data_IF_207657324605
#
_entry.id   IF_207657324605
#
_cell.length_a   1.000
_cell.length_b   1.000
_cell.length_c   1.000
_cell.angle_alpha   90.00
_cell.angle_beta   90.00
_cell.angle_gamma   90.00
#
_symmetry.space_group_name_H-M   'P 1'
#
loop_
_entity.id
_entity.type
_entity.pdbx_description
1 polymer ?
#
# COMPACT_ATOMS: atom_id res chain seq x y z
N UNK A 1 21.25 8.70 3.09
CA UNK A 1 20.24 9.29 2.11
C UNK A 1 18.85 8.58 2.25
N UNK A 2 17.75 9.28 2.03
CA UNK A 2 16.14 8.36 1.64
C UNK A 2 16.32 7.24 1.08
N UNK A 3 16.30 6.06 1.45
CA UNK A 3 16.25 4.76 0.22
C UNK A 3 14.93 4.79 -0.22
N UNK A 4 14.22 4.54 -1.49
CA UNK A 4 13.08 3.95 -1.73
C UNK A 4 13.30 2.69 -1.73
N UNK A 5 11.56 2.19 -1.52
CA UNK A 5 10.87 0.71 -1.56
C UNK A 5 10.55 -0.02 -2.70
N UNK A 6 10.71 -1.36 -2.94
CA UNK A 6 9.65 -1.73 -3.49
C UNK A 6 9.21 -3.30 -3.10
N UNK A 7 8.34 -3.46 -2.79
CA UNK A 7 7.53 -4.78 -2.19
C UNK A 7 7.22 -5.97 -3.43
N UNK A 8 7.95 -7.06 -2.96
CA UNK A 8 7.60 -8.27 -4.26
C UNK A 8 7.78 -9.62 -3.43
N UNK A 9 6.57 -10.46 -3.74
CA UNK A 9 6.70 -11.82 -3.16
C UNK A 9 7.90 -12.66 -3.89
N UNK A 10 8.48 -11.99 -4.91
CA UNK A 10 9.75 -12.89 -5.46
C UNK A 10 10.97 -12.36 -4.94
N UNK A 11 11.75 -13.03 -4.24
CA UNK A 11 13.04 -12.56 -3.55
C UNK A 11 14.31 -12.70 -3.88
N UNK A 12 13.74 -13.20 -5.81
CA UNK A 12 15.20 -13.57 -6.68
C UNK A 12 15.24 -12.31 -7.83
N UNK A 13 14.42 -10.84 -7.68
CA UNK A 13 14.70 -10.02 -8.50
C UNK A 13 15.86 -9.00 -8.49
N UNK A 14 16.98 -9.24 -9.57
CA UNK A 14 18.01 -8.90 -9.25
C UNK A 14 18.00 -7.63 -10.26
N UNK A 15 17.23 -7.10 -11.03
CA UNK A 15 17.00 -6.29 -11.96
C UNK A 15 15.62 -6.03 -12.41
N UNK A 16 15.62 -4.30 -11.87
CA UNK A 16 14.14 -4.31 -12.28
C UNK A 16 13.92 -3.21 -13.51
N UNK A 17 13.07 -3.54 -14.36
CA UNK A 17 13.03 -3.09 -16.15
C UNK A 17 11.98 -2.34 -15.98
N UNK A 18 12.03 -1.04 -16.39
CA UNK A 18 10.60 -0.65 -16.70
C UNK A 18 9.53 -1.45 -17.59
N UNK A 19 8.24 -1.33 -16.51
CA UNK A 19 7.15 -2.07 -17.82
C UNK A 19 5.87 -1.14 -17.44
N UNK A 20 4.67 -1.39 -17.93
CA UNK A 20 3.49 -0.60 -17.85
C UNK A 20 2.53 -1.90 -17.15
N UNK A 21 2.29 -0.66 -15.78
CA UNK A 21 1.37 -1.42 -14.69
C UNK A 21 0.20 -2.14 -15.62
N UNK A 22 -0.29 -3.63 -15.36
CA UNK A 22 -1.87 -3.82 -16.20
C UNK A 22 -2.44 -3.05 -15.27
N UNK A 23 -2.48 -2.23 -14.07
CA UNK A 23 -3.49 -1.72 -13.00
C UNK A 23 -3.58 -0.03 -13.86
N UNK A 24 -2.98 0.18 -14.64
CA UNK A 24 -3.08 1.35 -15.05
C UNK A 24 -1.75 1.07 -16.52
N UNK A 25 -2.66 1.24 -17.64
CA UNK A 25 -2.29 0.81 -18.98
C UNK A 25 -1.96 1.95 -19.69
N UNK A 26 -2.15 3.18 -19.41
CA UNK A 26 -2.27 4.20 -19.78
C UNK A 26 -0.58 4.86 -19.61
N UNK A 27 -0.36 4.50 -18.27
CA UNK A 27 0.87 5.42 -17.72
C UNK A 27 2.57 4.50 -18.75
N UNK A 28 3.16 5.26 -19.13
CA UNK A 28 4.64 5.08 -19.72
C UNK A 28 5.23 4.20 -18.90
N UNK A 29 6.21 3.31 -20.07
CA UNK A 29 6.78 1.92 -18.83
C UNK A 29 7.94 2.62 -18.01
N UNK A 30 7.58 2.23 -16.54
CA UNK A 30 8.70 3.05 -15.48
C UNK A 30 8.79 1.84 -14.55
N UNK A 31 9.91 1.39 -13.01
CA UNK A 31 10.32 1.23 -12.59
C UNK A 31 9.25 1.89 -11.54
N UNK A 32 8.91 1.55 -10.52
CA UNK A 32 7.96 2.22 -9.43
C UNK A 32 8.75 1.50 -7.84
N UNK A 33 8.71 2.65 -7.16
CA UNK A 33 9.00 2.36 -5.70
C UNK A 33 8.69 3.60 -5.03
N UNK A 34 7.87 3.36 -4.26
CA UNK A 34 7.36 4.17 -2.46
C UNK A 34 8.22 4.32 -1.26
N UNK A 35 8.19 5.84 -1.27
CA UNK A 35 9.17 6.10 0.50
C UNK A 35 8.85 5.67 1.77
N UNK A 36 9.45 5.33 2.81
CA UNK A 36 9.52 4.64 3.92
C UNK A 36 7.53 5.29 4.47
N UNK A 37 7.37 6.71 4.30
CA UNK A 37 6.38 6.79 4.92
C UNK A 37 5.22 6.13 4.33
N UNK A 38 4.84 6.00 3.21
CA UNK A 38 3.65 5.36 2.17
C UNK A 38 4.11 3.56 2.48
N UNK A 39 5.39 3.30 2.64
CA UNK A 39 5.17 2.20 2.86
C UNK A 39 4.30 0.67 3.27
N UNK A 40 3.74 1.12 4.76
CA UNK A 40 2.72 0.41 5.02
C UNK A 40 1.88 -0.09 4.15
N UNK A 41 1.14 0.93 3.08
CA UNK A 41 0.35 0.28 1.97
C UNK A 41 1.06 -0.71 1.45
N UNK A 42 1.86 -1.12 1.66
CA UNK A 42 2.34 -2.33 0.08
C UNK A 42 2.74 -3.48 1.75
N UNK A 43 2.55 -3.68 2.94
CA UNK A 43 2.40 -4.84 3.82
C UNK A 43 0.88 -5.70 3.44
N UNK A 44 1.21 -6.26 2.23
CA UNK A 44 -0.03 -7.05 2.05
C UNK A 44 0.09 -7.56 0.70
N UNK A 45 -0.12 -9.31 0.39
CA UNK A 45 -0.35 -10.17 -0.54
C UNK A 45 -0.28 -8.89 -2.17
N UNK A 46 0.52 -9.39 -2.93
CA UNK A 46 0.37 -8.15 -3.92
C UNK A 46 -0.88 -8.35 -4.83
N UNK A 47 -1.71 -9.19 -4.51
CA UNK A 47 -2.90 -9.29 -5.09
C UNK A 47 -4.12 -9.02 -4.21
N UNK A 48 -3.83 -8.32 -3.21
CA UNK A 48 -4.99 -8.10 -2.20
C UNK A 48 -5.42 -6.73 -2.46
N UNK A 49 -7.13 -6.45 -2.81
CA UNK A 49 -7.54 -5.25 -2.39
C UNK A 49 -7.18 -4.87 -1.22
N UNK A 50 -6.75 -3.42 -1.29
CA UNK A 50 -6.82 -2.91 0.63
C UNK A 50 -7.21 -1.58 0.28
N UNK A 51 -7.89 -0.77 1.38
CA UNK A 51 -8.54 0.74 1.17
C UNK A 51 -7.50 1.36 2.32
N UNK A 52 -6.58 2.10 1.99
CA UNK A 52 -5.79 2.53 3.07
C UNK A 52 -6.16 4.34 3.25
N UNK A 53 -5.87 4.68 4.62
CA UNK A 53 -6.15 6.07 4.63
C UNK A 53 -5.50 6.31 6.33
N UNK A 54 -5.31 7.56 5.79
CA UNK A 54 -4.28 8.31 7.33
C UNK A 54 -4.36 9.99 7.13
N UNK A 55 -3.98 10.75 8.31
CA UNK A 55 -4.47 11.82 8.83
C UNK A 55 -3.37 12.89 7.86
N UNK A 56 -3.35 13.76 7.44
CA UNK A 56 -2.79 14.96 6.69
C UNK A 56 -2.89 16.14 7.30
N UNK A 57 -3.00 16.00 8.98
CA UNK A 57 -2.91 16.78 9.92
C UNK A 57 -3.61 18.35 9.96
N UNK A 58 -5.22 17.78 9.26
CA UNK A 58 -5.92 18.94 8.59
C UNK A 58 -7.27 18.37 10.31
N UNK A 59 -8.20 19.24 10.38
CA UNK A 59 -9.25 19.03 11.43
C UNK A 59 -10.21 17.80 10.63
N UNK A 60 -10.66 16.64 11.74
CA UNK A 60 -11.33 15.29 10.68
C UNK A 60 -12.43 15.84 10.36
N UNK A 61 -13.23 15.60 9.35
CA UNK A 61 -14.80 15.21 9.19
C UNK A 61 -15.31 14.23 10.20
N UNK A 62 -16.56 14.54 10.38
CA UNK A 62 -17.55 13.34 11.11
C UNK A 62 -17.06 12.08 10.47
N UNK A 63 -16.82 11.74 9.29
CA UNK A 63 -16.37 10.31 8.44
C UNK A 63 -14.64 10.11 9.06
N UNK A 64 -13.88 10.83 8.85
CA UNK A 64 -12.49 11.07 9.30
C UNK A 64 -12.50 10.38 10.91
N UNK A 65 -13.35 11.14 11.60
CA UNK A 65 -13.21 10.82 12.92
C UNK A 65 -13.44 8.83 13.26
N UNK A 66 -14.79 9.01 11.73
CA UNK A 66 -15.30 7.34 12.63
C UNK A 66 -14.22 6.21 11.78
N UNK A 67 -13.18 6.75 10.92
CA UNK A 67 -12.73 6.06 10.25
C UNK A 67 -10.77 5.90 11.38
N UNK A 68 -10.67 7.08 11.92
CA UNK A 68 -9.35 7.23 12.36
C UNK A 68 -9.45 7.23 14.12
N UNK A 69 -10.55 7.74 14.44
CA UNK A 69 -10.51 8.59 15.73
C UNK A 69 -10.67 7.44 17.46
N UNK A 70 -11.32 6.15 16.46
CA UNK A 70 -12.00 5.10 17.79
C UNK A 70 -9.88 4.46 18.19
N UNK A 71 -9.40 4.43 17.44
CA UNK A 71 -7.99 3.91 17.88
C UNK A 71 -6.99 4.42 18.14
N UNK A 72 -7.41 5.75 18.41
CA UNK A 72 -6.29 6.82 18.14
C UNK A 72 -5.10 7.14 17.12
N UNK A 73 -5.04 5.94 16.06
CA UNK A 73 -4.04 5.93 15.20
C UNK A 73 -4.57 7.15 14.49
N UNK A 74 -3.47 7.53 13.69
CA UNK A 74 -3.33 8.52 12.33
C UNK A 74 -3.39 7.55 11.18
N UNK A 75 -3.14 6.43 11.04
CA UNK A 75 -3.49 5.33 9.69
C UNK A 75 -4.77 4.46 9.85
N UNK A 76 -5.06 4.09 8.90
CA UNK A 76 -6.18 2.94 8.68
C UNK A 76 -5.88 2.47 7.24
N UNK A 77 -5.66 1.24 7.99
CA UNK A 77 -5.42 0.04 6.13
C UNK A 77 -7.06 -0.96 6.51
N UNK A 78 -7.60 -1.41 5.28
CA UNK A 78 -8.99 -2.70 5.42
C UNK A 78 -8.46 -3.43 4.36
N UNK A 79 -8.92 -4.32 4.75
CA UNK A 79 -8.57 -5.58 3.74
C UNK A 79 -9.79 -6.47 3.88
N UNK A 80 -10.08 -7.44 2.99
CA UNK A 80 -11.46 -8.07 3.11
C UNK A 80 -10.71 -9.97 3.74
N UNK A 81 -11.95 -9.98 4.56
CA UNK A 81 -11.47 -11.43 5.78
C UNK A 81 -11.12 -12.83 4.28
N UNK A 82 -11.45 -12.91 3.46
CA UNK A 82 -11.21 -14.10 2.59
C UNK A 82 -9.62 -13.85 2.27
N UNK A 83 -9.04 -12.80 2.69
CA UNK A 83 -7.46 -12.42 2.61
C UNK A 83 -7.04 -12.59 4.12
N UNK A 84 -7.49 -12.70 4.83
CA UNK A 84 -6.44 -13.05 5.96
C UNK A 84 -5.62 -14.22 5.93
N UNK A 85 -5.99 -15.36 5.79
CA UNK A 85 -5.10 -16.64 5.53
C UNK A 85 -3.89 -16.11 5.21
N UNK A 86 -4.31 -15.67 3.77
CA UNK A 86 -2.81 -15.06 2.62
C UNK A 86 -1.97 -14.18 3.03
N UNK A 87 -2.31 -13.13 4.00
CA UNK A 87 -1.98 -12.82 4.41
C UNK A 87 -1.16 -13.14 5.60
N UNK A 88 -1.37 -13.67 6.49
CA UNK A 88 -0.66 -14.51 7.71
C UNK A 88 0.48 -15.61 6.92
N UNK A 89 0.27 -16.42 5.51
CA UNK A 89 1.36 -17.07 5.00
C UNK A 89 2.21 -16.28 3.91
N UNK A 90 1.71 -15.07 3.80
CA UNK A 90 2.39 -14.11 2.66
C UNK A 90 3.87 -13.71 3.28
N UNK A 91 4.79 -14.54 2.28
CA UNK A 91 6.34 -13.88 2.19
C UNK A 91 6.65 -12.78 1.20
N UNK A 92 6.82 -12.09 1.98
CA UNK A 92 7.03 -10.24 1.56
C UNK A 92 8.19 -10.18 1.23
N UNK A 93 8.98 -9.50 0.12
CA UNK A 93 10.11 -9.09 0.34
C UNK A 93 10.78 -7.46 0.00
N UNK A 94 11.01 -6.84 0.44
CA UNK A 94 11.74 -5.59 0.69
C UNK A 94 12.88 -5.33 -0.35
N UNK A 95 12.84 -4.32 -1.51
CA UNK A 95 14.18 -4.17 -1.83
C UNK A 95 14.49 -2.61 -1.72
N UNK A 96 15.73 -2.35 -1.55
CA UNK A 96 15.84 -0.72 -1.38
C UNK A 96 16.69 -0.15 -2.22
N UNK A 97 16.29 0.56 -2.91
CA UNK A 97 17.14 1.62 -3.62
C UNK A 97 17.43 2.67 -3.66
N UNK A 98 18.58 3.34 -4.41
CA UNK A 98 19.18 4.66 -4.12
C UNK A 98 17.79 5.48 -5.01
N UNK A 99 17.54 6.80 -4.17
CA UNK A 99 16.84 7.63 -4.58
C UNK A 99 17.44 8.70 -5.92
N UNK A 100 18.35 8.69 -6.46
CA UNK A 100 19.00 8.96 -7.08
C UNK A 100 18.51 9.23 -8.33
N UNK A 101 18.46 7.84 -9.14
CA UNK A 101 17.90 7.39 -10.43
C UNK A 101 16.46 7.82 -10.60
N UNK A 102 15.73 7.81 -9.14
CA UNK A 102 14.41 8.25 -9.46
C UNK A 102 13.52 9.81 -9.17
N UNK A 103 12.53 9.99 -9.85
CA UNK A 103 11.67 11.00 -10.25
C UNK A 103 10.46 11.01 -9.08
N UNK A 104 9.82 12.01 -7.82
CA UNK A 104 8.94 12.00 -7.29
C UNK A 104 8.05 12.16 -8.22
N UNK A 105 6.71 10.98 -8.58
CA UNK A 105 5.87 11.49 -9.46
C UNK A 105 4.59 11.24 -8.49
N UNK A 106 4.32 10.76 -7.78
CA UNK A 106 2.95 11.74 -6.76
C UNK A 106 3.16 11.58 -5.40
N UNK A 107 3.35 12.65 -4.82
CA UNK A 107 3.86 12.96 -3.42
C UNK A 107 2.58 12.58 -2.81
N UNK A 108 1.65 12.62 -2.69
CA UNK A 108 0.18 12.52 -1.78
C UNK A 108 0.35 10.69 -1.17
N UNK A 109 1.13 9.70 -2.33
CA UNK A 109 1.30 8.52 -2.59
C UNK A 109 2.57 7.67 -2.05
N UNK A 110 3.48 8.62 -1.89
CA UNK A 110 4.88 8.47 -1.78
C UNK A 110 5.01 8.06 -2.86
N UNK A 111 4.97 8.22 -4.58
CA UNK A 111 5.63 7.18 -5.06
C UNK A 111 6.53 7.86 -6.09
N UNK A 112 7.67 7.50 -6.80
CA UNK A 112 8.86 7.35 -7.39
C UNK A 112 8.91 6.84 -8.45
N UNK A 113 9.07 6.97 -9.63
CA UNK A 113 9.13 6.28 -10.33
C UNK A 113 10.37 6.81 -11.57
N UNK A 114 11.19 5.53 -12.29
CA UNK A 114 12.25 5.85 -13.31
C UNK A 114 11.79 4.80 -14.70
N UNK A 115 12.53 5.74 -15.33
CA UNK A 115 12.80 5.31 -16.63
C UNK A 115 13.71 4.40 -17.01
N UNK A 116 14.81 4.06 -15.90
CA UNK A 116 15.66 3.48 -16.05
C UNK A 116 15.63 2.23 -15.74
N UNK A 117 16.35 1.12 -15.56
CA UNK A 117 16.79 -0.15 -15.65
C UNK A 117 17.31 0.07 -14.15
N UNK A 118 17.19 -0.41 -13.48
CA UNK A 118 17.97 -0.30 -11.98
C UNK A 118 17.90 -1.84 -10.86
N UNK A 119 19.16 -1.66 -10.96
CA UNK A 119 19.23 -2.83 -9.46
C UNK A 119 19.19 -2.69 -8.41
N UNK A 120 18.25 -3.28 -7.27
CA UNK A 120 18.46 -2.74 -5.90
C UNK A 120 19.57 -2.63 -4.68
N UNK A 121 19.48 -1.68 -4.42
CA UNK A 121 20.92 -2.24 -2.91
C UNK A 121 20.59 -3.26 -2.10
N UNK A 122 20.01 -3.76 -1.87
CA UNK A 122 19.27 -4.96 -0.62
C UNK A 122 18.31 -5.32 -1.00
N UNK A 123 18.08 -6.68 -1.03
CA UNK A 123 16.73 -7.52 -0.76
C UNK A 123 16.09 -8.42 0.44
N UNK A 124 15.30 -8.02 1.40
CA UNK A 124 15.61 -8.66 2.75
C UNK A 124 13.98 -8.59 3.25
N UNK A 125 13.45 -10.47 3.89
CA UNK A 125 12.31 -10.34 3.98
C UNK A 125 11.33 -9.45 4.80
N UNK A 126 10.21 -9.01 4.44
CA UNK A 126 9.88 -7.78 5.03
C UNK A 126 9.40 -8.42 6.71
N UNK A 127 8.95 -9.76 6.92
CA UNK A 127 8.46 -10.23 8.42
C UNK A 127 7.19 -10.41 7.87
N UNK A 128 6.86 -10.68 8.81
CA UNK A 128 5.26 -10.77 9.71
C UNK A 128 4.75 -9.57 9.38
N UNK A 129 3.43 -9.66 8.41
CA UNK A 129 2.74 -8.59 7.86
C UNK A 129 1.95 -7.72 9.06
N UNK A 130 1.27 -8.98 9.59
CA UNK A 130 0.19 -7.95 10.55
C UNK A 130 1.09 -7.58 11.63
N UNK A 131 2.35 -8.38 12.33
CA UNK A 131 3.23 -7.74 13.17
C UNK A 131 4.30 -6.40 12.77
N UNK A 132 4.03 -6.50 11.25
CA UNK A 132 4.19 -4.64 10.81
C UNK A 132 3.13 -3.82 11.00
N UNK A 133 1.82 -3.80 10.59
CA UNK A 133 1.00 -3.07 11.31
C UNK A 133 0.78 -2.83 12.49
N UNK A 134 1.13 -3.61 13.18
CA UNK A 134 0.50 -3.26 14.96
C UNK A 134 2.11 -2.82 15.31
N UNK A 135 3.41 -2.70 14.82
CA UNK A 135 4.47 -2.61 15.33
C UNK A 135 4.68 -0.45 14.62
N UNK A 136 3.63 -0.61 13.14
CA UNK A 136 3.68 0.57 12.95
C UNK A 136 2.97 1.43 13.89
N UNK A 137 1.69 1.22 14.11
CA UNK A 137 0.46 1.44 14.80
C UNK A 137 -0.30 2.12 14.22
N UNK A 138 -0.32 1.10 13.01
CA UNK A 138 -1.24 0.94 11.73
C UNK A 138 -2.52 0.51 12.17
N UNK A 139 -4.10 0.77 12.45
CA UNK A 139 -5.04 0.13 12.79
C UNK A 139 -5.25 -1.02 11.54
N UNK A 140 -5.05 -1.65 11.63
CA UNK A 140 -5.74 -2.89 10.47
C UNK A 140 -7.30 -3.54 10.50
N UNK A 141 -8.01 -3.26 9.96
CA UNK A 141 -9.65 -4.05 9.63
C UNK A 141 -9.78 -4.92 8.65
N UNK A 142 -10.20 -5.78 9.27
CA UNK A 142 -10.81 -7.07 8.36
C UNK A 142 -11.81 -6.84 8.34
N UNK A 143 -12.65 -6.88 6.98
CA UNK A 143 -14.12 -6.58 6.74
C UNK A 143 -14.46 -7.43 5.85
N UNK A 144 -15.67 -7.51 6.17
CA UNK A 144 -16.48 -8.80 4.95
C UNK A 144 -16.70 -8.43 3.89
N UNK A 145 -16.23 -7.24 3.35
CA UNK A 145 -17.13 -6.32 1.92
C UNK A 145 -15.80 -5.18 2.09
N UNK A 146 -15.29 -4.66 0.96
CA UNK A 146 -14.31 -3.31 0.93
C UNK A 146 -15.03 -2.40 0.86
N UNK A 147 -15.92 -2.22 -0.34
CA UNK A 147 -16.38 -1.31 -0.83
C UNK A 147 -16.84 -0.33 0.03
N UNK A 148 -17.73 -0.73 1.25
CA UNK A 148 -18.39 0.42 2.50
C UNK A 148 -17.21 1.51 2.59
N UNK A 149 -15.89 0.86 3.54
CA UNK A 149 -15.13 1.21 3.70
C UNK A 149 -14.27 2.12 2.76
N UNK A 150 -14.54 1.94 1.47
CA UNK A 150 -13.73 2.62 0.22
C UNK A 150 -14.91 4.20 -0.07
N UNK A 151 -16.33 3.58 0.46
CA UNK A 151 -16.93 4.92 0.01
C UNK A 151 -16.85 5.95 1.43
N UNK A 152 -16.70 5.06 2.21
CA UNK A 152 -16.31 6.22 3.46
C UNK A 152 -14.98 7.08 3.05
N UNK A 153 -14.00 5.53 2.76
CA UNK A 153 -12.39 6.80 3.01
C UNK A 153 -12.62 8.07 1.64
N UNK A 154 -13.12 7.93 0.50
CA UNK A 154 -12.74 9.25 -0.69
C UNK A 154 -14.14 10.16 -0.14
N UNK A 155 -15.37 9.59 0.57
CA UNK A 155 -16.18 10.83 1.99
C UNK A 155 -15.59 11.57 2.72
N UNK A 156 -14.59 10.93 3.23
CA UNK A 156 -13.43 11.50 4.58
C UNK A 156 -13.07 12.83 4.23
N UNK A 157 -12.13 13.05 3.29
CA UNK A 157 -11.41 13.88 3.44
C UNK A 157 -10.27 13.45 3.64
N UNK A 158 -9.74 12.41 4.18
CA UNK A 158 -8.39 12.23 4.43
C UNK A 158 -7.35 12.27 3.52
N UNK A 159 -6.20 11.99 3.56
CA UNK A 159 -5.06 11.14 2.49
C UNK A 159 -5.60 9.77 2.17
N UNK A 160 -5.21 9.24 1.31
CA UNK A 160 -5.68 7.71 0.94
C UNK A 160 -5.27 7.35 -0.29
N UNK A 161 -5.31 5.89 -0.41
CA UNK A 161 -4.59 4.99 -1.34
C UNK A 161 -5.43 3.59 -1.48
N UNK A 162 -6.17 3.52 -2.68
CA UNK A 162 -6.67 2.41 -2.83
C UNK A 162 -6.19 1.65 -4.09
N UNK A 163 -5.60 0.18 -3.82
CA UNK A 163 -4.38 -0.52 -4.18
C UNK A 163 -5.80 -1.58 -4.69
N UNK A 164 -5.34 -2.64 -6.23
CA UNK A 164 -5.97 -3.13 -6.39
C UNK A 164 -7.65 -3.98 -6.51
N UNK A 165 -8.53 -2.30 -6.18
CA UNK A 165 -9.77 -2.92 -5.93
C UNK A 165 -10.47 -3.51 -6.68
N UNK A 166 -9.90 -3.64 -7.98
CA UNK A 166 -10.65 -5.11 -8.90
C UNK A 166 -11.01 -5.97 -8.66
N UNK A 167 -10.03 -6.46 -7.78
CA UNK A 167 -9.94 -7.54 -7.23
C UNK A 167 -10.79 -7.82 -5.60
N UNK A 168 -11.49 -6.97 -5.54
CA UNK A 168 -12.30 -6.98 -4.27
C UNK A 168 -13.56 -7.71 -4.52
N UNK A 169 -14.41 -8.43 -3.61
CA UNK A 169 -15.96 -9.14 -3.81
C UNK A 169 -16.41 -7.76 -4.35
N UNK A 170 -18.01 -8.37 -4.87
CA UNK A 170 -18.65 -7.41 -5.48
C UNK A 170 -19.30 -6.85 -4.77
N UNK A 171 -19.54 -5.48 -4.78
CA UNK A 171 -20.93 -4.42 -4.28
C UNK A 171 -21.80 -5.32 -3.35
N UNK A 172 -21.73 -5.16 -2.15
CA UNK A 172 -22.74 -5.89 -1.47
C UNK A 172 -22.67 -7.75 -1.22
N UNK A 173 -21.65 -8.27 -1.87
CA UNK A 173 -21.50 -9.60 -1.60
C UNK A 173 -20.97 -9.44 0.29
N UNK A 174 -21.66 -10.84 0.62
CA UNK A 174 -21.06 -11.19 1.75
C UNK A 174 -19.73 -12.46 1.72
N UNK A 175 -18.65 -12.27 2.30
CA UNK A 175 -17.79 -13.26 2.19
C UNK A 175 -17.96 -14.73 3.57
#
# INVERSE_FOLDING_TARGET
>A
MPHLLHFSEDPNIEVFRPHVPASSPDNPPMVWTVDEEHAPGFWFPRQAPRACCWSNGKPLSAIGRSLLGMGAGTRMHAVESVWLERMRACRMYVYRFDAAPFALYNADAGYYATKETVAPLSVEPAGDLLALHAAANVELRIVPNLWPVIDAIVASGLEFSIIRKANALPRGASS
#
